data_IF_879816216970
#
_entry.id   IF_879816216970
#
_cell.length_a   1.000
_cell.length_b   1.000
_cell.length_c   1.000
_cell.angle_alpha   90.00
_cell.angle_beta   90.00
_cell.angle_gamma   90.00
#
_symmetry.space_group_name_H-M   'P 1'
#
loop_
_entity.id
_entity.type
_entity.pdbx_description
1 polymer ?
#
# COMPACT_ATOMS: atom_id res chain seq x y z
N UNK A 1 19.15 0.83 -7.78
CA UNK A 1 19.75 0.75 -8.90
C UNK A 1 21.11 0.22 -8.95
N UNK A 2 21.66 -0.55 -9.93
CA UNK A 2 22.71 -1.22 -9.44
C UNK A 2 24.06 -0.23 -10.24
N UNK A 3 25.31 -0.32 -9.38
CA UNK A 3 26.35 0.66 -9.34
C UNK A 3 26.49 2.06 -8.55
N UNK A 4 25.16 2.26 -7.77
CA UNK A 4 24.87 3.42 -7.12
C UNK A 4 25.62 2.68 -5.74
N UNK A 5 25.90 3.66 -4.79
CA UNK A 5 26.94 3.48 -3.14
C UNK A 5 26.13 2.15 -2.37
N UNK A 6 24.45 3.17 -2.36
CA UNK A 6 23.84 1.69 -1.12
C UNK A 6 23.48 0.66 -2.07
N UNK A 7 23.63 0.14 -3.02
CA UNK A 7 24.07 -0.67 -4.12
C UNK A 7 24.77 -1.27 -3.77
N UNK A 8 25.89 -0.61 -3.55
CA UNK A 8 27.76 -1.34 -3.44
C UNK A 8 27.93 -1.62 -1.95
N UNK A 9 26.81 -1.15 -0.97
CA UNK A 9 27.10 -1.71 0.29
C UNK A 9 26.14 -2.69 0.81
N UNK A 10 25.25 -3.32 -0.01
CA UNK A 10 24.23 -4.19 -0.09
C UNK A 10 24.79 -4.95 -0.51
N UNK A 11 25.72 -5.40 -2.09
CA UNK A 11 26.26 -6.32 -2.79
C UNK A 11 27.59 -6.66 -1.84
N UNK A 12 28.28 -5.79 -0.72
CA UNK A 12 29.35 -6.11 0.27
C UNK A 12 29.17 -7.08 1.12
N UNK A 13 27.34 -7.39 1.49
CA UNK A 13 27.47 -7.76 2.64
C UNK A 13 26.50 -7.11 4.03
N UNK A 14 26.24 -5.80 3.81
CA UNK A 14 25.17 -5.17 4.37
C UNK A 14 24.52 -5.14 4.30
N UNK A 15 23.95 -5.71 5.70
CA UNK A 15 22.29 -5.79 6.00
C UNK A 15 21.51 -4.96 5.93
N UNK A 16 21.92 -3.57 6.54
CA UNK A 16 21.18 -2.21 5.87
C UNK A 16 21.94 -1.55 5.65
N UNK A 17 21.53 -0.32 4.62
CA UNK A 17 21.98 0.64 4.11
C UNK A 17 20.98 1.96 4.01
N UNK A 18 21.38 3.46 4.61
CA UNK A 18 20.90 4.31 4.71
C UNK A 18 20.98 5.57 3.88
N UNK A 19 20.54 5.95 3.05
CA UNK A 19 20.92 7.46 2.49
C UNK A 19 20.26 8.51 3.15
N UNK A 20 21.03 9.69 3.64
CA UNK A 20 20.54 10.75 4.30
C UNK A 20 20.41 12.23 3.17
N UNK A 21 20.09 12.79 3.07
CA UNK A 21 20.04 13.82 2.63
C UNK A 21 19.55 15.29 3.46
N UNK A 22 19.51 16.38 3.00
CA UNK A 22 18.68 17.22 3.91
C UNK A 22 17.41 17.57 3.64
N UNK A 23 17.06 16.77 3.14
CA UNK A 23 15.44 16.95 3.45
C UNK A 23 14.43 15.15 2.93
N UNK A 24 15.36 14.33 2.60
CA UNK A 24 14.57 12.96 2.74
C UNK A 24 15.87 11.74 3.60
N UNK A 25 15.46 10.63 3.69
CA UNK A 25 15.56 9.49 3.85
C UNK A 25 15.61 8.29 2.85
N UNK A 26 16.46 7.59 2.42
CA UNK A 26 16.06 6.17 2.50
C UNK A 26 16.59 5.15 3.00
N UNK A 27 16.10 4.31 3.50
CA UNK A 27 16.46 3.10 4.44
C UNK A 27 16.11 1.60 2.98
N UNK A 28 17.52 0.27 2.54
CA UNK A 28 17.36 -0.12 2.15
C UNK A 28 17.63 -1.61 3.15
N UNK A 29 17.25 -2.46 3.18
CA UNK A 29 17.39 -3.64 4.42
C UNK A 29 17.36 -5.14 3.50
N UNK A 30 17.98 -5.98 3.90
CA UNK A 30 17.47 -7.08 3.75
C UNK A 30 15.98 -7.67 3.69
N UNK A 31 15.33 -8.06 3.09
CA UNK A 31 13.97 -8.86 2.84
C UNK A 31 14.16 -10.44 3.83
N UNK A 32 14.69 -10.15 5.31
CA UNK A 32 14.21 -11.32 5.87
C UNK A 32 13.27 -11.68 6.16
N UNK A 33 12.45 -13.05 6.43
CA UNK A 33 11.43 -13.57 5.97
C UNK A 33 10.85 -12.69 5.32
N UNK A 34 9.49 -13.45 4.55
CA UNK A 34 8.37 -12.90 3.78
C UNK A 34 7.40 -12.00 5.18
N UNK A 35 7.97 -10.81 5.62
CA UNK A 35 6.80 -10.04 6.76
C UNK A 35 6.42 -9.75 5.91
N UNK A 36 4.91 -9.75 6.55
CA UNK A 36 3.68 -9.15 6.78
C UNK A 36 3.43 -7.72 6.60
N UNK A 37 2.76 -7.07 5.48
CA UNK A 37 2.96 -5.74 5.44
C UNK A 37 2.74 -4.88 6.70
N UNK A 38 2.20 -5.28 7.86
CA UNK A 38 1.86 -5.09 9.12
C UNK A 38 3.03 -4.67 9.57
N UNK A 39 3.42 -5.89 10.02
CA UNK A 39 4.89 -5.73 10.58
C UNK A 39 5.99 -5.18 9.97
N UNK A 40 6.16 -4.62 8.60
CA UNK A 40 6.68 -4.14 8.32
C UNK A 40 6.64 -2.32 8.66
N UNK A 41 5.45 -2.05 7.92
CA UNK A 41 4.29 -0.54 8.86
C UNK A 41 4.86 -0.58 10.42
N UNK A 42 4.72 -1.36 11.34
CA UNK A 42 5.04 -1.18 12.66
C UNK A 42 6.58 -0.87 12.75
N UNK A 43 7.19 -1.42 12.34
CA UNK A 43 9.18 -1.41 12.16
C UNK A 43 9.49 -0.24 11.58
N UNK A 44 8.94 0.17 10.64
CA UNK A 44 9.56 1.07 9.85
C UNK A 44 8.55 2.57 9.66
N UNK A 45 7.71 2.08 9.76
CA UNK A 45 6.72 3.61 9.67
C UNK A 45 5.56 3.63 10.63
N UNK A 46 6.17 3.50 11.75
CA UNK A 46 5.39 3.28 12.78
C UNK A 46 4.76 4.87 13.27
N UNK A 47 5.52 6.33 13.19
CA UNK A 47 5.27 7.02 13.12
C UNK A 47 4.30 7.55 12.38
N UNK A 48 3.72 6.91 11.00
CA UNK A 48 3.11 7.56 10.11
C UNK A 48 1.68 7.73 10.57
N UNK A 49 0.55 8.11 10.18
CA UNK A 49 -0.78 8.45 10.56
C UNK A 49 -1.59 7.40 9.76
N UNK A 50 -1.04 7.20 8.54
CA UNK A 50 -1.47 6.26 7.58
C UNK A 50 -1.07 5.35 6.38
N UNK A 51 -0.89 4.09 6.50
CA UNK A 51 0.73 2.88 5.37
C UNK A 51 -0.37 3.08 4.78
N UNK A 52 -0.15 3.14 3.41
CA UNK A 52 -0.46 2.30 2.09
C UNK A 52 0.35 1.48 1.64
N UNK A 53 -0.11 0.25 1.38
CA UNK A 53 0.19 -0.63 0.89
C UNK A 53 0.47 -1.35 -0.18
N UNK A 54 0.83 -0.91 -1.45
CA UNK A 54 0.49 -1.40 -3.02
C UNK A 54 1.05 -2.99 -3.23
N UNK A 55 0.29 -3.62 -3.54
CA UNK A 55 0.61 -5.21 -3.96
C UNK A 55 -0.03 -5.99 -2.65
N UNK A 56 0.42 -6.44 -2.62
CA UNK A 56 -0.03 -7.50 -0.96
C UNK A 56 -1.34 -8.07 -1.09
N UNK A 57 -1.98 -8.20 -2.33
CA UNK A 57 -3.38 -8.74 -2.38
C UNK A 57 -4.33 -9.93 -1.22
N UNK A 58 -2.93 -10.20 -0.98
CA UNK A 58 -3.02 -11.77 -0.17
C UNK A 58 -3.25 -11.80 1.15
N UNK A 59 -2.53 -10.00 1.61
CA UNK A 59 -2.18 -10.41 3.16
C UNK A 59 -3.40 -9.90 3.88
N UNK A 60 -3.45 -10.17 4.90
CA UNK A 60 -4.55 -9.62 5.60
C UNK A 60 -4.83 -7.86 6.01
N UNK A 61 -5.95 -8.09 6.28
CA UNK A 61 -6.63 -6.14 6.46
C UNK A 61 -7.14 -5.64 5.31
N UNK A 62 -7.33 -4.56 5.42
CA UNK A 62 -8.37 -3.67 4.41
C UNK A 62 -7.75 -3.37 3.25
N UNK A 63 -8.62 -3.83 2.47
CA UNK A 63 -8.16 -3.48 1.03
C UNK A 63 -9.20 -2.45 0.13
N UNK A 64 -8.43 -1.46 -0.43
CA UNK A 64 -9.21 -0.68 -1.74
C UNK A 64 -9.10 -1.39 -3.32
N UNK A 65 -9.59 -1.68 -4.10
CA UNK A 65 -9.24 -2.25 -5.03
C UNK A 65 -9.43 -1.01 -6.48
N UNK A 66 -8.78 -0.95 -7.20
CA UNK A 66 -8.93 -0.06 -8.41
C UNK A 66 -8.93 -0.74 -9.29
N UNK A 67 -10.20 -0.76 -10.38
CA UNK A 67 -11.05 -1.21 -11.27
C UNK A 67 -11.19 -0.19 -12.26
N UNK A 68 -11.11 -0.45 -13.35
CA UNK A 68 -11.06 0.52 -14.85
C UNK A 68 -11.72 -0.56 -15.58
N UNK A 69 -12.72 -0.10 -16.11
CA UNK A 69 -13.73 -0.87 -17.38
C UNK A 69 -12.60 -1.06 -18.76
N UNK A 70 -11.78 -0.25 -18.89
CA UNK A 70 -10.65 -0.52 -20.35
C UNK A 70 -10.17 -1.52 -19.97
N UNK A 71 -9.40 -1.63 -18.80
CA UNK A 71 -8.89 -2.90 -18.25
C UNK A 71 -9.37 -3.98 -18.18
N UNK A 72 -11.03 -4.35 -18.74
CA UNK A 72 -11.35 -5.97 -18.53
C UNK A 72 -10.97 -6.69 -17.51
N UNK A 73 -10.93 -6.58 -16.29
CA UNK A 73 -10.26 -7.93 -15.78
C UNK A 73 -10.98 -7.72 -14.31
N UNK A 74 -11.56 -8.94 -14.03
CA UNK A 74 -12.24 -9.42 -12.60
C UNK A 74 -11.40 -8.56 -11.43
N UNK A 75 -12.83 -8.31 -10.48
CA UNK A 75 -12.46 -7.64 -8.76
C UNK A 75 -11.40 -9.18 -8.66
N UNK A 76 -9.84 -8.89 -7.59
CA UNK A 76 -9.59 -9.84 -7.29
C UNK A 76 -9.77 -9.83 -6.07
N UNK A 77 -10.08 -9.44 -5.12
CA UNK A 77 -10.58 -9.52 -3.66
C UNK A 77 -12.16 -9.32 -3.30
N UNK A 78 -12.84 -10.39 -2.64
CA UNK A 78 -14.32 -9.37 -2.03
C UNK A 78 -14.07 -9.28 -0.78
N UNK A 79 -15.65 -9.11 -0.05
CA UNK A 79 -15.64 -8.08 1.03
C UNK A 79 -15.34 -9.45 2.49
N UNK A 80 -15.24 -10.80 1.70
CA UNK A 80 -14.72 -11.67 3.01
C UNK A 80 -12.39 -11.50 3.13
N UNK A 81 -12.34 -10.85 1.76
CA UNK A 81 -10.75 -11.32 2.40
C UNK A 81 -10.60 -9.47 2.48
N UNK A 82 -11.48 -8.71 3.29
CA UNK A 82 -11.23 -7.45 3.68
C UNK A 82 -11.18 -6.37 2.78
N UNK A 83 -12.05 -6.16 1.34
CA UNK A 83 -12.12 -5.15 0.79
C UNK A 83 -13.60 -4.44 0.98
N UNK A 84 -12.90 -2.73 1.56
CA UNK A 84 -13.80 -1.95 2.11
C UNK A 84 -13.91 -0.75 1.09
N UNK A 85 -13.80 -0.71 -0.04
CA UNK A 85 -14.17 0.10 -1.08
C UNK A 85 -13.94 0.13 -2.24
N UNK A 86 -14.55 0.36 -3.09
CA UNK A 86 -13.77 0.47 -5.01
C UNK A 86 -13.22 1.54 -5.25
N UNK A 87 -12.49 2.19 -5.93
CA UNK A 87 -12.18 3.17 -6.62
C UNK A 87 -12.10 2.33 -8.26
N UNK A 88 -13.45 3.24 -8.80
CA UNK A 88 -13.80 2.75 -10.65
C UNK A 88 -14.49 3.60 -11.31
N UNK A 89 -14.78 3.46 -12.60
CA UNK A 89 -15.61 4.02 -13.62
C UNK A 89 -16.59 3.02 -13.74
N UNK A 90 -17.30 1.86 -12.94
CA UNK A 90 -18.32 0.84 -13.16
C UNK A 90 -18.83 0.89 -11.77
N UNK A 91 -19.96 1.22 -11.88
CA UNK A 91 -21.47 1.03 -10.72
C UNK A 91 -22.22 -0.32 -10.20
N UNK A 92 -21.81 -1.25 -11.32
CA UNK A 92 -21.92 -2.68 -10.99
C UNK A 92 -21.63 -3.99 -10.43
N UNK A 93 -20.27 -3.19 -9.64
CA UNK A 93 -19.42 -4.15 -9.62
C UNK A 93 -19.47 -3.80 -7.89
N UNK A 94 -20.11 -4.75 -7.08
CA UNK A 94 -19.81 -4.69 -5.52
C UNK A 94 -20.62 -3.41 -5.16
N UNK A 95 -22.07 -3.04 -5.30
CA UNK A 95 -22.74 -2.54 -5.31
C UNK A 95 -23.48 -2.15 -3.68
N UNK A 96 -22.79 -2.77 -2.75
CA UNK A 96 -22.64 -2.50 -1.09
C UNK A 96 -22.05 -1.52 -0.88
N UNK A 97 -20.56 -1.84 -1.43
CA UNK A 97 -19.54 -1.30 -0.98
C UNK A 97 -19.52 0.39 -1.34
N UNK A 98 -18.76 1.25 -0.51
CA UNK A 98 -18.52 2.48 -1.20
C UNK A 98 -17.60 2.55 -2.25
N UNK A 99 -18.18 3.43 -3.67
CA UNK A 99 -17.47 3.71 -4.39
C UNK A 99 -16.74 5.01 -4.38
N UNK A 100 -15.99 4.97 -5.25
CA UNK A 100 -15.15 6.21 -5.41
C UNK A 100 -14.65 6.64 -6.89
N UNK A 101 -14.65 7.69 -7.51
CA UNK A 101 -14.48 7.79 -9.01
C UNK A 101 -13.17 7.80 -9.02
N UNK A 102 -12.23 6.94 -10.26
CA UNK A 102 -11.32 7.40 -10.44
C UNK A 102 -10.24 8.72 -10.24
N UNK A 103 -10.62 9.66 -10.31
CA UNK A 103 -9.87 10.65 -9.69
C UNK A 103 -10.46 11.04 -8.52
N UNK A 104 -11.08 11.06 -7.45
CA UNK A 104 -12.07 11.51 -6.51
C UNK A 104 -10.76 10.97 -5.21
N UNK A 105 -9.81 11.33 -5.39
CA UNK A 105 -8.52 11.29 -4.22
C UNK A 105 -9.23 11.91 -2.92
N UNK A 106 -9.82 13.36 -2.54
CA UNK A 106 -10.12 14.26 -1.89
C UNK A 106 -11.86 13.07 -0.87
N UNK A 107 -12.33 12.02 -1.97
CA UNK A 107 -13.16 11.52 -0.94
C UNK A 107 -12.73 10.32 -0.75
N UNK A 108 -11.68 10.11 -0.92
CA UNK A 108 -11.03 8.56 -0.16
C UNK A 108 -9.96 8.73 0.10
N UNK A 109 -9.83 9.52 0.35
CA UNK A 109 -8.95 10.18 1.53
C UNK A 109 -9.59 10.79 2.52
N UNK A 110 -10.83 11.72 2.97
CA UNK A 110 -11.55 11.49 3.92
C UNK A 110 -11.89 10.27 4.37
N UNK A 111 -12.36 9.31 3.68
CA UNK A 111 -13.13 8.19 3.90
C UNK A 111 -11.97 7.20 4.68
N UNK A 112 -10.97 7.11 4.18
CA UNK A 112 -9.91 6.39 5.13
C UNK A 112 -9.66 6.78 6.34
N UNK A 113 -9.16 8.24 6.14
CA UNK A 113 -9.10 9.32 7.71
C UNK A 113 -9.92 9.08 8.60
N UNK A 114 -11.32 9.24 8.32
CA UNK A 114 -12.69 8.54 9.00
C UNK A 114 -12.32 7.38 9.85
N UNK A 115 -12.09 6.58 8.90
CA UNK A 115 -11.78 4.82 9.32
C UNK A 115 -10.90 4.74 10.34
N UNK A 116 -9.56 5.53 10.21
CA UNK A 116 -8.63 5.45 11.17
C UNK A 116 -8.78 5.82 12.49
N UNK A 117 -9.81 6.85 12.67
CA UNK A 117 -10.88 7.70 13.89
C UNK A 117 -11.87 6.54 14.34
N UNK A 118 -11.72 5.48 13.88
CA UNK A 118 -13.71 4.41 14.07
C UNK A 118 -12.62 3.03 14.58
N UNK A 119 -10.96 3.36 14.68
CA UNK A 119 -10.21 2.12 15.50
C UNK A 119 -9.43 2.48 16.49
#
# INVERSE_FOLDING_TARGET
KEGKDSWRYKNAGASMSMLVTTDALQLVADAVDRREPQQLAERFLGEADLVLAEGFSLAPGDKIEILRRECDKPPRCTVADGLIAIVTDMDEIYPELPHFALDDVVGLADFLLARKGAL
#
